data_IF_266633732669
#
_entry.id   IF_266633732669
#
_cell.length_a   1.000
_cell.length_b   1.000
_cell.length_c   1.000
_cell.angle_alpha   90.00
_cell.angle_beta   90.00
_cell.angle_gamma   90.00
#
_symmetry.space_group_name_H-M   'P 1'
#
loop_
_entity.id
_entity.type
_entity.pdbx_description
1 polymer ?
#
# COMPACT_ATOMS: atom_id res chain seq x y z
N UNK A 1 12.60 14.09 12.88
CA UNK A 1 13.46 15.22 12.37
C UNK A 1 14.58 14.95 12.20
N UNK A 2 15.00 13.91 11.51
CA UNK A 2 16.46 13.66 10.89
C UNK A 2 16.57 14.38 9.66
N UNK A 3 17.74 15.36 9.60
CA UNK A 3 17.50 16.20 8.21
C UNK A 3 17.78 15.70 6.80
N UNK A 4 18.08 13.89 6.76
CA UNK A 4 17.74 13.46 5.48
C UNK A 4 16.22 13.66 4.98
N UNK A 5 15.54 13.30 5.78
CA UNK A 5 13.59 13.49 5.69
C UNK A 5 13.30 14.89 5.39
N UNK A 6 13.99 15.68 6.41
CA UNK A 6 13.37 16.93 5.62
C UNK A 6 13.64 17.47 4.58
N UNK A 7 15.30 16.76 4.01
CA UNK A 7 15.75 17.63 2.86
C UNK A 7 14.87 16.72 1.47
N UNK A 8 13.47 16.05 1.97
CA UNK A 8 12.46 15.71 0.87
C UNK A 8 11.61 16.46 0.44
N UNK A 9 11.08 17.22 1.36
CA UNK A 9 10.55 18.76 1.56
C UNK A 9 11.31 20.42 1.77
N UNK A 10 11.58 20.94 0.49
CA UNK A 10 12.57 22.18 0.56
C UNK A 10 11.89 23.23 1.48
N UNK A 11 10.66 23.15 1.72
CA UNK A 11 10.15 24.06 2.50
C UNK A 11 10.17 23.88 4.29
N UNK A 12 9.68 22.71 4.36
CA UNK A 12 10.11 22.13 5.73
C UNK A 12 11.42 22.38 5.67
N UNK A 13 12.35 21.54 5.22
CA UNK A 13 13.47 21.95 5.41
C UNK A 13 14.44 23.29 5.71
N UNK A 14 13.76 24.30 5.03
CA UNK A 14 14.51 25.70 5.41
C UNK A 14 13.13 26.55 6.86
N UNK A 15 12.06 25.71 6.97
CA UNK A 15 11.50 25.85 8.60
C UNK A 15 12.26 25.07 9.33
N UNK A 16 12.60 23.96 9.30
CA UNK A 16 13.74 23.18 10.10
C UNK A 16 14.70 23.83 10.33
N UNK A 17 15.59 24.34 9.53
CA UNK A 17 17.30 25.45 9.46
C UNK A 17 16.66 26.57 10.53
N UNK A 18 15.63 27.02 10.22
CA UNK A 18 15.05 28.39 10.54
C UNK A 18 14.51 28.67 12.02
N UNK A 19 13.82 27.33 12.52
CA UNK A 19 14.21 26.86 13.89
C UNK A 19 14.87 26.71 14.37
N UNK A 20 16.35 26.24 14.00
CA UNK A 20 17.49 25.93 14.62
C UNK A 20 18.39 27.37 15.04
N UNK A 21 18.05 28.27 14.01
CA UNK A 21 19.17 29.30 13.89
C UNK A 21 17.90 30.68 14.79
N UNK A 22 16.72 30.26 14.85
CA UNK A 22 16.23 31.02 15.57
C UNK A 22 16.39 30.90 16.89
N UNK A 23 16.17 29.19 18.04
CA UNK A 23 17.14 29.15 18.99
C UNK A 23 18.09 29.02 19.35
N UNK A 24 19.57 29.38 18.22
CA UNK A 24 20.41 29.82 18.60
C UNK A 24 20.76 31.08 19.04
N UNK A 25 20.01 31.84 18.78
CA UNK A 25 19.76 33.39 18.36
C UNK A 25 19.28 34.12 19.70
N UNK A 26 18.00 32.78 20.55
CA UNK A 26 17.05 33.15 21.48
C UNK A 26 18.32 33.18 22.80
N UNK A 27 19.30 31.54 22.63
CA UNK A 27 19.96 31.23 23.37
C UNK A 27 21.12 32.64 24.06
N UNK A 28 21.78 32.92 22.43
CA UNK A 28 22.90 34.03 22.41
C UNK A 28 22.18 35.33 22.76
N UNK A 29 20.95 35.94 22.91
CA UNK A 29 20.41 37.01 23.13
C UNK A 29 19.77 36.94 24.53
N UNK A 30 19.48 35.73 25.08
CA UNK A 30 19.45 35.37 26.69
C UNK A 30 20.96 35.57 27.86
N UNK A 31 21.95 35.18 26.81
CA UNK A 31 23.25 35.36 27.76
C UNK A 31 23.92 36.70 27.59
N UNK A 32 22.97 37.31 26.88
CA UNK A 32 23.89 38.66 26.62
C UNK A 32 24.97 38.91 25.38
N UNK A 33 24.66 37.86 24.88
CA UNK A 33 26.13 37.94 23.66
C UNK A 33 25.46 38.64 22.65
N UNK A 34 24.17 39.24 22.19
CA UNK A 34 23.40 39.60 21.64
C UNK A 34 22.41 40.88 21.63
N UNK A 35 22.24 41.93 21.24
CA UNK A 35 20.88 42.93 21.48
C UNK A 35 20.16 42.78 21.32
N UNK A 36 18.72 42.46 21.72
CA UNK A 36 17.70 42.25 21.00
C UNK A 36 16.45 41.76 22.28
N UNK A 37 15.53 41.59 21.62
CA UNK A 37 14.50 40.81 22.38
C UNK A 37 14.35 39.22 22.83
N UNK A 38 15.05 39.14 23.44
CA UNK A 38 15.07 37.21 23.96
C UNK A 38 13.79 36.52 23.74
N UNK A 39 13.11 36.73 24.39
CA UNK A 39 11.74 36.51 24.70
C UNK A 39 10.70 36.31 23.40
N UNK A 40 10.53 37.68 22.77
CA UNK A 40 10.17 37.59 21.40
C UNK A 40 10.62 36.09 20.49
N UNK A 41 12.43 36.35 20.47
CA UNK A 41 13.00 35.47 19.39
C UNK A 41 12.64 34.14 19.74
N UNK A 42 12.55 34.01 21.34
CA UNK A 42 12.05 32.19 21.69
C UNK A 42 10.78 31.94 21.55
N UNK A 43 9.59 32.93 21.59
CA UNK A 43 8.42 32.57 21.28
C UNK A 43 7.92 32.66 19.93
N UNK A 44 9.00 33.00 18.54
CA UNK A 44 9.15 32.67 17.27
C UNK A 44 9.30 31.42 17.02
N UNK A 45 10.88 31.16 18.00
CA UNK A 45 11.85 29.53 17.43
C UNK A 45 10.59 28.90 17.95
N UNK A 46 9.69 28.87 19.52
CA UNK A 46 8.87 27.73 19.74
C UNK A 46 7.76 27.46 19.09
N UNK A 47 7.59 28.81 18.10
CA UNK A 47 6.58 28.95 16.90
C UNK A 47 6.84 27.65 15.81
N UNK A 48 8.04 28.69 15.51
CA UNK A 48 8.57 27.45 14.39
C UNK A 48 8.93 25.94 14.80
N UNK A 49 9.31 25.60 15.60
CA UNK A 49 9.17 23.91 16.20
C UNK A 49 8.20 23.58 16.15
N UNK A 50 7.11 23.99 17.20
CA UNK A 50 5.50 23.37 16.63
C UNK A 50 4.94 23.26 15.67
N UNK A 51 5.26 24.16 14.56
CA UNK A 51 5.06 24.17 12.88
C UNK A 51 5.96 22.60 12.68
N UNK A 52 7.18 22.56 12.60
CA UNK A 52 7.85 20.95 12.07
C UNK A 52 7.73 19.94 12.72
N UNK A 53 6.92 19.97 14.40
CA UNK A 53 6.81 19.00 14.71
C UNK A 53 4.91 18.35 14.48
N UNK A 54 3.70 19.47 13.90
CA UNK A 54 2.71 19.45 13.43
C UNK A 54 2.94 18.78 11.94
N UNK A 55 3.72 19.36 11.34
CA UNK A 55 3.84 18.84 9.78
C UNK A 55 4.47 17.42 9.36
N UNK A 56 5.41 17.30 10.28
CA UNK A 56 5.99 15.62 10.89
C UNK A 56 4.76 14.75 10.91
N UNK A 57 4.18 15.18 12.41
CA UNK A 57 2.90 14.35 12.39
C UNK A 57 1.74 14.11 11.59
N UNK A 58 1.53 15.00 10.73
CA UNK A 58 0.70 14.69 9.90
C UNK A 58 0.93 14.00 8.49
N UNK A 59 2.43 14.11 7.82
CA UNK A 59 2.78 13.42 7.07
C UNK A 59 2.90 11.95 7.53
N UNK A 60 3.61 12.01 8.77
CA UNK A 60 3.36 10.21 9.56
C UNK A 60 1.73 9.95 9.61
N UNK A 61 1.35 10.12 9.81
CA UNK A 61 -0.31 10.16 9.91
C UNK A 61 -0.87 9.43 8.43
N UNK A 62 -0.37 10.66 7.64
CA UNK A 62 -0.87 9.74 6.18
C UNK A 62 -0.02 9.10 5.30
N UNK A 63 0.66 8.63 5.95
CA UNK A 63 1.95 7.64 5.41
C UNK A 63 1.36 6.18 6.27
N UNK A 64 1.10 6.29 7.52
CA UNK A 64 0.49 5.31 8.40
C UNK A 64 -0.62 4.64 7.97
N UNK A 65 -1.82 5.50 6.96
CA UNK A 65 -2.88 4.78 6.88
C UNK A 65 -2.22 3.97 5.55
N UNK A 66 -1.61 4.49 4.73
CA UNK A 66 -1.02 3.72 3.33
C UNK A 66 -0.57 2.84 3.64
N UNK A 67 0.04 2.60 4.60
CA UNK A 67 0.84 1.08 4.43
C UNK A 67 -0.10 0.42 5.88
N UNK A 68 -1.05 0.77 6.60
CA UNK A 68 -1.75 -0.08 6.77
C UNK A 68 -3.12 -0.65 6.34
N UNK A 69 -3.03 -0.12 5.25
CA UNK A 69 -4.72 -0.88 4.30
C UNK A 69 -3.46 -1.87 2.56
N UNK A 70 -2.06 -1.62 2.76
CA UNK A 70 -1.15 -2.49 2.13
C UNK A 70 -1.04 -3.47 3.18
N UNK A 71 -0.54 -3.01 4.00
CA UNK A 71 -0.11 -4.45 5.08
C UNK A 71 -1.90 -5.50 5.20
N UNK A 72 -2.86 -4.92 5.17
CA UNK A 72 -4.17 -5.87 5.40
C UNK A 72 -4.41 -6.48 4.23
N UNK A 73 -3.99 -6.15 3.08
CA UNK A 73 -4.14 -6.86 1.58
C UNK A 73 -2.92 -7.61 1.38
N UNK A 74 -1.82 -7.17 1.86
CA UNK A 74 -0.80 -8.52 2.63
C UNK A 74 -0.75 -9.60 3.17
N UNK A 75 -1.47 -9.62 4.27
CA UNK A 75 -2.08 -10.24 5.18
C UNK A 75 -3.29 -11.16 4.66
N UNK A 76 -4.07 -10.97 3.92
CA UNK A 76 -4.73 -12.40 3.01
C UNK A 76 -3.92 -13.14 2.25
N UNK A 77 -3.03 -12.35 1.60
CA UNK A 77 -1.68 -13.13 0.89
C UNK A 77 -1.08 -14.26 1.70
N UNK A 78 -0.89 -14.29 3.04
CA UNK A 78 -0.04 -14.84 3.76
C UNK A 78 -0.15 -16.34 4.18
N UNK A 79 -1.60 -16.34 4.31
CA UNK A 79 -2.26 -17.50 4.90
C UNK A 79 -2.60 -18.43 4.42
N UNK A 80 -2.56 -18.01 2.80
CA UNK A 80 -3.09 -19.13 1.66
C UNK A 80 -2.80 -20.27 1.81
N UNK A 81 -3.55 -21.58 1.61
CA UNK A 81 -3.01 -22.83 0.69
C UNK A 81 -3.69 -22.90 0.05
N UNK A 82 -2.90 -23.37 -1.14
CA UNK A 82 -3.69 -24.28 -2.27
C UNK A 82 -3.93 -25.63 -2.10
N UNK A 83 -4.79 -26.03 -2.61
CA UNK A 83 -4.82 -27.25 -3.29
C UNK A 83 -4.60 -27.54 -4.39
N UNK A 84 -3.27 -27.85 -4.84
CA UNK A 84 -2.71 -28.16 -5.97
C UNK A 84 -2.36 -29.96 -6.46
N UNK A 85 -3.90 -29.79 -7.85
CA UNK A 85 -3.98 -30.69 -8.30
C UNK A 85 -3.28 -32.02 -9.12
N UNK A 86 -2.79 -32.44 -9.44
CA UNK A 86 -2.10 -33.55 -10.05
C UNK A 86 -2.34 -33.77 -11.98
N UNK A 87 -3.57 -33.47 -11.76
CA UNK A 87 -4.96 -33.62 -12.77
C UNK A 87 -5.59 -32.77 -13.13
N UNK A 88 -6.26 -32.10 -14.40
CA UNK A 88 -7.00 -31.01 -14.34
C UNK A 88 -8.44 -31.39 -14.10
N UNK A 89 -8.85 -32.31 -13.08
CA UNK A 89 -10.07 -32.50 -12.91
C UNK A 89 -10.70 -32.94 -11.55
N UNK A 90 -11.77 -32.45 -11.08
CA UNK A 90 -12.45 -33.10 -10.47
C UNK A 90 -12.23 -33.64 -9.42
N UNK A 91 -11.95 -34.25 -8.15
CA UNK A 91 -11.63 -35.24 -7.21
C UNK A 91 -9.97 -35.92 -7.80
N UNK A 92 -9.49 -35.44 -8.69
CA UNK A 92 -7.80 -36.19 -8.38
C UNK A 92 -7.24 -35.45 -7.19
N UNK A 93 -6.19 -36.06 -7.28
CA UNK A 93 -5.37 -35.65 -5.88
C UNK A 93 -4.75 -34.43 -5.35
N UNK A 94 -4.91 -33.99 -4.61
CA UNK A 94 -4.67 -32.77 -4.24
C UNK A 94 -3.30 -32.77 -3.44
N UNK A 95 -2.57 -32.14 -3.53
CA UNK A 95 -1.46 -31.46 -3.03
C UNK A 95 -1.19 -30.31 -2.29
N UNK A 96 -1.22 -29.79 -0.48
CA UNK A 96 -1.64 -28.62 0.01
C UNK A 96 -0.26 -28.25 -0.04
N UNK A 97 -0.39 -26.99 -0.89
CA UNK A 97 0.88 -25.97 -0.72
C UNK A 97 0.39 -24.84 -0.59
N UNK A 98 1.73 -23.52 -0.15
CA UNK A 98 1.75 -22.50 0.01
C UNK A 98 1.21 -21.83 -0.82
N UNK A 99 -0.06 -20.96 -1.62
CA UNK A 99 -0.06 -20.04 -2.66
C UNK A 99 0.78 -19.10 -3.31
N UNK A 100 1.88 -18.99 -2.25
CA UNK A 100 2.96 -18.33 -2.92
C UNK A 100 3.86 -19.02 -3.76
N UNK A 101 4.17 -20.19 -3.94
CA UNK A 101 4.64 -21.50 -4.56
C UNK A 101 4.18 -21.75 -5.95
N UNK A 102 3.15 -21.53 -6.05
CA UNK A 102 1.70 -21.38 -7.01
C UNK A 102 2.60 -21.14 -8.30
N UNK A 103 2.37 -21.95 -9.50
CA UNK A 103 3.37 -21.47 -11.12
C UNK A 103 2.04 -21.34 -11.89
N UNK A 104 2.32 -20.37 -12.88
CA UNK A 104 1.72 -20.57 -13.93
C UNK A 104 1.71 -22.00 -14.45
N UNK A 105 0.36 -22.20 -15.00
CA UNK A 105 -0.05 -23.55 -15.88
C UNK A 105 -0.06 -25.03 -14.51
N UNK A 106 -0.13 -24.34 -12.89
CA UNK A 106 -0.44 -24.78 -11.71
C UNK A 106 -1.76 -24.85 -12.20
N UNK A 107 -3.00 -26.07 -11.36
CA UNK A 107 -4.05 -26.44 -10.85
C UNK A 107 -4.51 -26.49 -9.72
N UNK A 108 -5.74 -25.40 -9.16
CA UNK A 108 -5.77 -25.75 -8.04
C UNK A 108 -7.20 -26.04 -8.18
N UNK A 109 -7.78 -26.95 -7.13
CA UNK A 109 -9.66 -26.81 -6.65
C UNK A 109 -9.53 -25.85 -5.37
N UNK A 110 -10.90 -25.11 -5.72
CA UNK A 110 -11.12 -24.35 -4.57
C UNK A 110 -12.68 -25.23 -4.40
N UNK A 111 -13.23 -24.91 -3.22
CA UNK A 111 -14.86 -24.88 -2.98
C UNK A 111 -14.99 -24.01 -2.67
N UNK A 112 -16.77 -24.15 -1.95
CA UNK A 112 -17.25 -22.98 -1.13
C UNK A 112 -16.22 -22.73 0.27
N UNK A 113 -16.57 -21.03 0.70
CA UNK A 113 -15.74 -21.19 1.64
C UNK A 113 -14.42 -20.82 1.43
N UNK A 114 -13.93 -21.58 0.58
CA UNK A 114 -12.71 -20.88 0.12
C UNK A 114 -11.79 -19.51 -0.64
N UNK A 115 -10.96 -19.22 -0.29
CA UNK A 115 -10.32 -18.39 -1.59
C UNK A 115 -9.30 -18.51 -2.02
N UNK A 116 -9.75 -18.08 -3.37
CA UNK A 116 -9.22 -18.46 -4.79
C UNK A 116 -7.76 -17.82 -4.59
N UNK A 117 -6.41 -18.95 -4.71
CA UNK A 117 -4.82 -18.96 -4.50
C UNK A 117 -4.48 -17.81 -5.67
N UNK A 118 -4.80 -17.65 -6.68
CA UNK A 118 -4.11 -17.13 -8.13
C UNK A 118 -5.06 -16.75 -8.52
N UNK A 119 -4.41 -15.78 -9.70
CA UNK A 119 -4.95 -15.25 -10.73
C UNK A 119 -5.21 -16.40 -11.48
N UNK A 120 -5.91 -16.97 -12.57
CA UNK A 120 -6.16 -18.43 -13.25
C UNK A 120 -7.72 -18.03 -14.65
N UNK A 121 -7.67 -19.10 -15.16
CA UNK A 121 -8.90 -19.48 -15.60
C UNK A 121 -9.53 -20.83 -15.16
N UNK A 122 -10.92 -20.89 -14.63
CA UNK A 122 -11.40 -21.84 -15.02
C UNK A 122 -11.91 -22.91 -15.76
N UNK A 123 -11.18 -24.09 -15.86
CA UNK A 123 -11.11 -25.04 -16.32
C UNK A 123 -12.08 -26.39 -16.41
N UNK A 124 -12.75 -26.27 -15.15
CA UNK A 124 -14.16 -27.76 -14.61
C UNK A 124 -14.81 -26.68 -13.71
N UNK A 125 -15.92 -27.45 -13.67
CA UNK A 125 -16.97 -26.73 -12.44
C UNK A 125 -17.62 -25.21 -12.48
N UNK A 126 -18.65 -24.96 -12.28
CA UNK A 126 -19.30 -23.37 -11.80
C UNK A 126 -19.19 -22.98 -10.37
N UNK A 127 -19.33 -21.63 -10.32
CA UNK A 127 -19.59 -21.88 -8.46
C UNK A 127 -20.03 -19.98 -8.58
N UNK A 128 -20.23 -19.52 -7.42
CA UNK A 128 -20.75 -18.19 -6.96
C UNK A 128 -19.66 -17.51 -6.52
N UNK A 129 -19.11 -16.51 -6.98
CA UNK A 129 -17.58 -15.67 -6.37
C UNK A 129 -18.14 -14.37 -5.63
N UNK A 130 -17.67 -14.42 -4.71
CA UNK A 130 -17.66 -13.04 -4.19
C UNK A 130 -16.38 -12.13 -4.45
N UNK A 131 -16.17 -10.96 -5.16
CA UNK A 131 -15.52 -10.51 -5.92
C UNK A 131 -15.71 -8.92 -4.99
N UNK A 132 -16.05 -8.68 -3.99
CA UNK A 132 -16.17 -7.18 -3.34
C UNK A 132 -15.01 -7.06 -2.71
N UNK A 133 -14.45 -8.12 -2.23
CA UNK A 133 -12.68 -7.62 -2.02
C UNK A 133 -12.18 -6.72 -2.98
N UNK A 134 -12.19 -7.06 -4.42
CA UNK A 134 -11.41 -6.68 -5.47
C UNK A 134 -12.34 -5.07 -5.95
N UNK A 135 -13.80 -5.88 -6.54
CA UNK A 135 -14.11 -4.55 -7.20
C UNK A 135 -15.03 -3.63 -6.19
N UNK A 136 -15.53 -3.97 -5.26
CA UNK A 136 -16.29 -3.32 -4.10
C UNK A 136 -17.86 -3.74 -4.51
N UNK A 137 -18.13 -4.43 -5.39
CA UNK A 137 -19.60 -4.70 -5.80
C UNK A 137 -19.96 -6.00 -4.74
N UNK A 138 -20.69 -5.91 -3.84
CA UNK A 138 -21.34 -6.80 -3.15
C UNK A 138 -22.60 -8.21 -3.78
N UNK A 139 -22.54 -8.03 -4.99
CA UNK A 139 -23.28 -8.73 -6.24
C UNK A 139 -22.63 -10.05 -6.36
N UNK A 140 -22.84 -10.99 -5.65
CA UNK A 140 -21.90 -12.53 -6.26
C UNK A 140 -21.82 -12.66 -7.95
N UNK A 141 -20.81 -13.13 -8.47
CA UNK A 141 -20.78 -13.03 -9.62
C UNK A 141 -20.23 -14.68 -10.10
N UNK A 142 -21.12 -15.49 -10.69
CA UNK A 142 -21.29 -16.50 -11.52
C UNK A 142 -19.37 -16.71 -12.23
N UNK A 143 -18.91 -17.81 -12.14
CA UNK A 143 -17.43 -18.03 -12.53
C UNK A 143 -17.85 -19.69 -12.98
N UNK A 144 -17.63 -19.89 -14.41
CA UNK A 144 -17.58 -21.58 -14.80
C UNK A 144 -16.38 -21.39 -16.11
N UNK A 145 -16.48 -22.82 -16.21
CA UNK A 145 -15.53 -23.05 -17.46
C UNK A 145 -16.34 -22.57 -18.76
N UNK A 146 -15.41 -22.17 -19.68
CA UNK A 146 -15.66 -21.77 -20.80
C UNK A 146 -16.11 -19.97 -21.36
N UNK A 147 -15.82 -19.58 -21.84
CA UNK A 147 -16.87 -18.49 -22.23
C UNK A 147 -15.99 -17.08 -21.83
N UNK A 148 -16.56 -16.06 -21.17
CA UNK A 148 -16.50 -14.78 -20.76
C UNK A 148 -16.23 -15.11 -19.19
N UNK A 149 -16.32 -16.04 -18.94
CA UNK A 149 -16.56 -16.00 -17.02
C UNK A 149 -15.90 -16.88 -16.60
N UNK A 150 -14.86 -17.43 -17.49
CA UNK A 150 -13.60 -18.49 -17.24
C UNK A 150 -12.67 -17.90 -15.85
N UNK A 151 -12.70 -16.17 -16.71
CA UNK A 151 -11.34 -15.55 -15.70
C UNK A 151 -11.89 -15.13 -13.69
N UNK A 152 -10.60 -15.65 -13.10
CA UNK A 152 -10.72 -15.41 -11.73
C UNK A 152 -10.00 -14.85 -11.17
N UNK A 153 -9.87 -14.41 -10.34
CA UNK A 153 -9.04 -13.26 -9.68
C UNK A 153 -8.93 -13.53 -8.18
N UNK A 154 -7.53 -13.79 -7.93
CA UNK A 154 -7.04 -14.27 -6.33
C UNK A 154 -7.44 -13.14 -5.77
N UNK A 155 -7.81 -13.98 -4.47
CA UNK A 155 -8.25 -13.25 -3.16
C UNK A 155 -9.65 -12.66 -3.32
N UNK A 156 -10.36 -13.66 -4.15
CA UNK A 156 -11.84 -13.73 -3.96
C UNK A 156 -12.10 -14.96 -3.43
N UNK A 157 -13.54 -15.32 -2.79
CA UNK A 157 -13.79 -16.04 -2.25
C UNK A 157 -15.07 -16.61 -2.74
N UNK A 158 -15.11 -18.06 -2.84
CA UNK A 158 -15.92 -18.74 -3.28
C UNK A 158 -17.31 -19.07 -2.39
N UNK A 159 -18.17 -18.88 -2.88
CA UNK A 159 -19.57 -18.70 -1.98
C UNK A 159 -20.51 -20.10 -2.00
N UNK A 160 -20.26 -20.59 -2.88
CA UNK A 160 -21.30 -21.82 -3.51
C UNK A 160 -19.95 -23.03 -4.65
N UNK A 161 -20.45 -24.16 -4.43
CA UNK A 161 -20.23 -25.25 -5.18
C UNK A 161 -18.50 -25.51 -5.30
N UNK A 162 -17.54 -25.73 -6.29
CA UNK A 162 -16.19 -26.07 -6.87
C UNK A 162 -15.73 -25.11 -7.98
N UNK A 163 -14.50 -24.84 -7.91
CA UNK A 163 -14.00 -24.70 -9.42
C UNK A 163 -12.84 -25.24 -9.32
N UNK A 164 -12.14 -25.82 -10.40
CA UNK A 164 -10.78 -26.19 -11.08
C UNK A 164 -10.61 -25.09 -12.11
N UNK A 165 -9.11 -24.64 -11.47
CA UNK A 165 -8.16 -23.22 -11.99
C UNK A 165 -7.11 -23.62 -12.39
N UNK A 166 -7.14 -23.08 -13.62
CA UNK A 166 -5.53 -23.03 -14.37
C UNK A 166 -4.54 -21.67 -13.97
N UNK A 167 -3.67 -21.76 -12.75
CA UNK A 167 -3.05 -20.20 -13.14
C UNK A 167 -2.56 -19.51 -13.89
N UNK A 168 -2.81 -18.69 -14.26
CA UNK A 168 -2.37 -17.49 -15.60
C UNK A 168 -1.11 -16.59 -15.01
N UNK A 169 -0.54 -16.49 -13.76
CA UNK A 169 0.42 -15.66 -13.41
C UNK A 169 1.24 -15.87 -12.63
N UNK A 170 2.63 -15.86 -12.25
CA UNK A 170 3.25 -16.10 -11.54
C UNK A 170 3.05 -15.41 -10.14
N UNK A 171 3.68 -16.25 -8.71
CA UNK A 171 3.94 -15.05 -7.78
C UNK A 171 4.61 -13.71 -7.89
N UNK A 172 4.00 -12.52 -7.18
CA UNK A 172 4.17 -11.31 -7.49
C UNK A 172 3.63 -10.66 -8.81
N UNK A 173 3.26 -11.32 -9.70
CA UNK A 173 2.29 -10.61 -10.86
C UNK A 173 0.67 -10.73 -10.77
N UNK A 174 0.26 -10.88 -9.63
CA UNK A 174 -1.17 -11.20 -9.75
C UNK A 174 -1.76 -9.84 -9.83
N UNK A 175 -3.09 -9.64 -9.35
CA UNK A 175 -3.80 -8.58 -9.64
C UNK A 175 -3.39 -7.37 -8.54
N UNK A 176 -4.12 -8.83 -7.30
CA UNK A 176 -3.45 -8.43 -5.81
C UNK A 176 -1.96 -7.63 -5.95
N UNK A 177 -1.26 -8.59 -6.08
CA UNK A 177 0.43 -7.87 -6.29
C UNK A 177 0.77 -6.52 -7.15
N UNK A 178 0.01 -6.25 -8.08
CA UNK A 178 0.09 -4.66 -8.85
C UNK A 178 -0.66 -4.06 -8.39
N UNK A 179 -1.90 -4.12 -7.68
CA UNK A 179 -2.71 -3.54 -6.91
C UNK A 179 -2.00 -2.76 -5.69
N UNK A 180 -0.87 -3.68 -4.97
CA UNK A 180 -0.34 -3.54 -3.63
C UNK A 180 0.95 -2.61 -3.72
N UNK A 181 1.72 -2.68 -5.15
CA UNK A 181 2.83 -1.93 -5.86
C UNK A 181 2.10 -0.53 -6.26
N UNK A 182 0.98 -0.59 -6.92
CA UNK A 182 0.34 0.80 -6.91
C UNK A 182 0.06 1.61 -5.75
N UNK A 183 0.18 0.85 -4.83
CA UNK A 183 -0.89 1.02 -2.95
C UNK A 183 1.06 1.70 -2.24
N UNK A 184 1.81 0.89 -2.65
CA UNK A 184 3.35 1.30 -2.11
C UNK A 184 4.13 2.07 -3.12
N UNK A 185 4.02 1.81 -4.15
CA UNK A 185 4.99 3.11 -5.44
C UNK A 185 3.84 4.43 -5.20
N UNK A 186 2.47 4.49 -5.11
CA UNK A 186 1.77 5.91 -4.82
C UNK A 186 2.88 7.08 -3.81
N UNK A 187 4.00 7.26 -4.27
CA UNK A 187 4.79 8.71 -4.09
C UNK A 187 3.76 9.72 -4.08
N UNK A 188 3.58 10.92 -3.02
CA UNK A 188 2.66 11.46 -3.30
C UNK A 188 3.52 12.29 -4.56
N UNK A 189 2.72 12.58 -5.46
CA UNK A 189 3.34 13.56 -6.46
C UNK A 189 3.29 14.81 -5.96
N UNK A 190 4.48 15.41 -6.11
CA UNK A 190 4.12 17.01 -5.84
C UNK A 190 3.52 17.30 -6.38
N UNK A 191 2.57 18.47 -6.01
CA UNK A 191 1.58 19.48 -6.74
C UNK A 191 2.22 20.65 -7.42
N UNK A 192 1.64 21.12 -8.23
CA UNK A 192 1.83 21.87 -9.77
C UNK A 192 2.27 23.35 -8.24
N UNK A 193 1.82 23.59 -7.65
CA UNK A 193 1.47 24.52 -6.45
C UNK A 193 3.11 24.29 -5.75
N UNK A 194 3.58 23.50 -5.41
CA UNK A 194 5.10 22.63 -4.53
C UNK A 194 6.02 22.52 -5.49
N UNK A 195 5.75 22.36 -7.10
CA UNK A 195 6.77 22.47 -7.85
C UNK A 195 7.24 23.72 -8.02
N UNK A 196 5.95 25.07 -8.25
CA UNK A 196 6.58 26.46 -8.03
C UNK A 196 7.19 27.16 -6.62
N UNK A 197 6.58 26.59 -5.95
CA UNK A 197 7.27 27.30 -4.42
C UNK A 197 8.18 26.54 -4.39
N UNK A 198 8.98 25.33 -4.81
CA UNK A 198 10.67 24.29 -4.57
C UNK A 198 11.15 25.62 -6.38
N UNK A 199 10.57 25.77 -7.01
CA UNK A 199 11.42 26.91 -7.94
C UNK A 199 11.63 28.44 -7.29
N UNK A 200 10.85 29.05 -6.70
CA UNK A 200 10.73 30.03 -6.44
C UNK A 200 11.67 30.27 -5.07
N UNK A 201 11.51 28.66 -4.34
CA UNK A 201 12.98 28.88 -3.42
C UNK A 201 14.39 28.30 -3.71
N UNK A 202 14.67 27.97 -4.77
CA UNK A 202 15.62 27.49 -5.64
C UNK A 202 16.56 29.10 -6.40
N UNK A 203 15.32 29.96 -6.18
CA UNK A 203 15.48 31.06 -7.35
C UNK A 203 15.68 32.60 -6.22
N UNK A 204 16.00 32.41 -5.04
CA UNK A 204 16.04 33.37 -3.86
C UNK A 204 17.09 33.16 -3.42
#
# INVERSE_FOLDING_TARGET
LSPTVQWRNPVMFIVWIGSLITTLLAVAMASGHLAGSAAFTAAVSIWLWFTVLFANFAEAMAEGRSKAQANSLKGVKKTAFARKLREPKYGAVADKVPADQLRKGDIVLVEAGDIIPCDGEVIEGGASVDESAITGESAPVIRESGGDFASVTGGTRILSDWLVIECSVNPGETFLDRMIAMVEGAQRRKTPNEIALTILLIAL
#
